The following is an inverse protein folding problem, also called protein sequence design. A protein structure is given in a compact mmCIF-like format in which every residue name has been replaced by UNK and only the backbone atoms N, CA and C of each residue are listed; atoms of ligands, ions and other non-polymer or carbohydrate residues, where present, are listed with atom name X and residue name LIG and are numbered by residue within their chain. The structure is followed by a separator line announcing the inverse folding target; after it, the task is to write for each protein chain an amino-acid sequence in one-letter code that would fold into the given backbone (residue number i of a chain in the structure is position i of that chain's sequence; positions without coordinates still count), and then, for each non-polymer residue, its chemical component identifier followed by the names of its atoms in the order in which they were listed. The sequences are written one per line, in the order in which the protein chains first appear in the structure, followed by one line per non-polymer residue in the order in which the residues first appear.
data_IF_286182803478
#
_entry.id   IF_286182803478
#
_cell.length_a   1.000
_cell.length_b   1.000
_cell.length_c   1.000
_cell.angle_alpha   90.00
_cell.angle_beta   90.00
_cell.angle_gamma   90.00
#
_symmetry.space_group_name_H-M   'P 1'
#
loop_
_entity.id
_entity.type
_entity.pdbx_description
1 polymer ?
#
# COMPACT_ATOMS: atom_id res chain seq x y z
N UNK A 1 49.67 -24.55 1.94
CA UNK A 1 49.48 -24.02 1.10
C UNK A 1 48.82 -22.76 1.17
N UNK A 2 49.35 -21.63 1.77
CA UNK A 2 48.25 -20.54 2.25
C UNK A 2 48.84 -19.62 0.34
N UNK A 3 48.35 -19.67 -0.19
CA UNK A 3 47.90 -19.23 -1.78
C UNK A 3 48.08 -17.76 -1.44
N UNK A 4 49.37 -16.98 -2.42
CA UNK A 4 49.36 -15.55 -2.18
C UNK A 4 47.92 -14.93 -3.20
N UNK A 5 47.16 -13.86 -2.14
CA UNK A 5 46.32 -13.19 -2.44
C UNK A 5 47.08 -12.14 -2.95
N UNK A 6 46.46 -11.81 -4.20
CA UNK A 6 47.55 -10.58 -5.13
C UNK A 6 46.67 -9.49 -4.56
N UNK A 7 47.50 -8.39 -4.34
CA UNK A 7 47.30 -7.19 -3.77
C UNK A 7 46.02 -6.30 -4.57
N UNK A 8 46.02 -6.82 -5.68
CA UNK A 8 44.63 -6.73 -6.52
C UNK A 8 43.29 -6.68 -5.94
N UNK A 9 43.53 -8.20 -5.46
CA UNK A 9 41.87 -8.85 -5.04
C UNK A 9 41.75 -7.64 -3.44
N UNK A 10 42.58 -8.13 -2.86
CA UNK A 10 42.82 -7.11 -1.11
C UNK A 10 42.19 -5.63 -1.86
N UNK A 11 42.91 -5.38 -2.42
CA UNK A 11 42.48 -3.54 -2.66
C UNK A 11 40.74 -3.61 -3.78
N UNK A 12 40.65 -4.65 -4.13
CA UNK A 12 39.03 -4.41 -4.55
C UNK A 12 37.74 -4.84 -3.30
N UNK A 13 38.67 -5.65 -2.30
CA UNK A 13 37.49 -6.43 -1.47
C UNK A 13 37.59 -4.53 -0.63
N UNK A 14 38.71 -4.19 -0.16
CA UNK A 14 38.66 -3.67 1.21
C UNK A 14 37.87 -2.03 0.32
N UNK A 15 38.10 -1.84 -1.07
CA UNK A 15 37.43 -0.84 -1.94
C UNK A 15 35.28 -1.17 -1.74
N UNK A 16 35.25 -2.36 -1.82
CA UNK A 16 33.66 -2.92 -1.91
C UNK A 16 33.29 -2.61 -0.53
N UNK A 17 34.01 -3.29 0.71
CA UNK A 17 33.13 -2.77 2.37
C UNK A 17 33.36 -1.09 2.40
N UNK A 18 34.32 -0.46 1.48
CA UNK A 18 33.78 1.07 1.39
C UNK A 18 32.56 1.62 1.53
N UNK A 19 32.44 1.47 -0.21
CA UNK A 19 31.43 1.53 -0.64
C UNK A 19 30.12 1.20 0.05
N UNK A 20 30.13 -0.08 0.76
CA UNK A 20 28.81 -0.44 1.45
C UNK A 20 28.55 0.83 2.65
N UNK A 21 29.58 0.44 3.32
CA UNK A 21 29.50 2.02 4.48
C UNK A 21 29.48 3.16 4.26
N UNK A 22 29.84 3.54 2.97
CA UNK A 22 29.22 5.01 2.42
C UNK A 22 27.98 4.97 1.79
N UNK A 23 27.34 4.13 1.55
CA UNK A 23 25.77 3.91 1.22
C UNK A 23 24.59 3.65 2.74
N UNK A 24 25.26 3.10 3.34
CA UNK A 24 24.95 2.46 5.24
C UNK A 24 24.85 3.86 5.71
N UNK A 25 25.95 4.90 5.28
CA UNK A 25 26.29 6.29 6.25
C UNK A 25 25.16 7.45 5.79
N UNK A 26 25.01 7.38 4.42
CA UNK A 26 23.90 8.19 3.81
C UNK A 26 22.26 7.90 4.11
N UNK A 27 21.90 6.68 4.65
CA UNK A 27 20.73 6.17 4.51
C UNK A 27 20.39 6.28 6.28
N UNK A 28 21.16 7.06 6.99
CA UNK A 28 20.88 6.63 8.14
C UNK A 28 21.31 8.46 9.44
N UNK A 29 21.28 9.18 8.52
CA UNK A 29 21.14 11.29 8.86
C UNK A 29 19.48 11.73 8.72
N UNK A 30 18.80 10.33 9.21
CA UNK A 30 17.24 11.48 9.77
C UNK A 30 17.03 10.96 11.35
N UNK A 31 17.51 11.01 11.76
CA UNK A 31 17.21 11.06 13.30
C UNK A 31 17.74 12.46 14.00
N UNK A 32 16.75 13.31 14.36
CA UNK A 32 16.90 14.86 14.26
C UNK A 32 17.02 14.85 16.05
N UNK A 33 18.08 14.90 16.03
CA UNK A 33 18.29 15.73 17.48
C UNK A 33 17.10 16.99 18.02
N UNK A 34 16.36 16.39 18.69
CA UNK A 34 15.46 17.50 19.34
C UNK A 34 15.12 16.88 21.13
N UNK A 35 15.83 17.24 21.84
CA UNK A 35 15.17 16.99 23.60
C UNK A 35 15.41 18.37 24.01
N UNK A 36 14.75 18.89 24.57
CA UNK A 36 14.15 19.88 25.18
C UNK A 36 15.08 21.36 25.26
N UNK A 37 13.67 22.54 25.19
CA UNK A 37 13.94 23.39 26.16
C UNK A 37 12.38 24.26 26.37
N UNK A 38 11.67 24.32 27.27
CA UNK A 38 10.80 24.83 27.55
C UNK A 38 11.14 26.48 27.31
N UNK A 39 10.23 27.19 26.71
CA UNK A 39 10.22 28.92 27.39
C UNK A 39 9.16 29.34 26.49
N UNK A 40 8.17 29.49 28.18
CA UNK A 40 7.11 30.51 27.74
C UNK A 40 7.48 31.81 27.17
N UNK A 41 6.98 32.75 26.59
CA UNK A 41 6.31 33.86 26.57
C UNK A 41 5.61 34.53 25.30
N UNK A 42 3.63 35.10 25.68
CA UNK A 42 3.72 35.90 25.09
C UNK A 42 3.82 37.14 24.01
N UNK A 43 2.55 36.95 23.19
CA UNK A 43 2.10 38.40 22.91
C UNK A 43 2.46 38.80 21.57
N UNK A 44 1.56 39.24 20.48
CA UNK A 44 0.81 40.03 19.45
C UNK A 44 1.77 40.34 18.45
N UNK A 45 1.14 40.07 17.29
CA UNK A 45 0.86 41.53 15.99
C UNK A 45 -0.03 40.85 14.76
N UNK A 46 -0.74 41.73 14.53
CA UNK A 46 -1.63 41.46 13.51
C UNK A 46 -1.78 41.21 12.22
N UNK A 47 -2.74 40.13 11.70
CA UNK A 47 -3.80 40.59 10.00
C UNK A 47 -2.73 40.69 9.08
N UNK A 48 -2.94 40.03 8.20
CA UNK A 48 -4.83 39.88 7.75
C UNK A 48 -4.89 38.40 7.01
N UNK A 49 -6.21 38.16 6.75
CA UNK A 49 -7.02 37.07 6.48
C UNK A 49 -6.75 36.71 5.30
N UNK A 50 -5.99 35.29 5.09
CA UNK A 50 -6.15 34.24 4.12
C UNK A 50 -6.96 33.50 4.36
N UNK A 51 -7.87 32.98 3.85
CA UNK A 51 -9.00 32.01 3.32
C UNK A 51 -8.55 30.38 4.15
N UNK A 52 -8.42 30.59 5.69
CA UNK A 52 -8.33 29.29 6.22
C UNK A 52 -9.20 28.22 5.81
N UNK A 53 -9.09 27.82 4.68
CA UNK A 53 -9.99 26.18 3.88
C UNK A 53 -9.83 25.41 4.70
N UNK A 54 -10.75 25.31 6.15
CA UNK A 54 -10.23 24.46 7.41
C UNK A 54 -9.87 23.14 6.14
N UNK A 55 -8.83 22.50 6.30
CA UNK A 55 -8.51 21.56 5.61
C UNK A 55 -8.76 20.26 7.02
N UNK A 56 -10.16 19.45 7.05
CA UNK A 56 -10.16 18.92 7.66
C UNK A 56 -9.04 17.78 7.81
N UNK A 57 -8.27 17.89 8.95
CA UNK A 57 -7.46 16.31 8.46
C UNK A 57 -7.89 15.19 9.10
N UNK A 58 -7.98 14.77 7.84
CA UNK A 58 -8.56 13.20 8.06
C UNK A 58 -7.37 12.51 8.94
N UNK A 59 -8.11 11.38 9.89
CA UNK A 59 -7.08 10.35 10.05
C UNK A 59 -6.52 9.69 9.46
N UNK A 60 -5.15 9.06 9.20
CA UNK A 60 -4.80 8.31 8.29
C UNK A 60 -4.78 7.21 9.04
N UNK A 61 -5.39 5.99 8.08
CA UNK A 61 -5.18 4.66 8.11
C UNK A 61 -3.92 4.10 7.05
N UNK A 62 -2.99 2.79 7.69
CA UNK A 62 -2.59 2.46 6.40
C UNK A 62 -2.33 0.85 6.60
N UNK A 63 -2.54 0.59 5.31
CA UNK A 63 -3.58 -1.00 5.22
C UNK A 63 -2.48 -1.64 4.17
N UNK A 64 -1.78 -3.03 4.33
CA UNK A 64 -1.11 -4.10 3.79
C UNK A 64 -2.08 -5.01 2.75
N UNK A 65 -1.99 -5.55 1.92
CA UNK A 65 -2.57 -6.38 1.34
C UNK A 65 -1.88 -7.65 1.28
N UNK A 66 -2.09 -9.15 1.68
CA UNK A 66 -1.33 -10.05 1.35
C UNK A 66 -2.53 -10.86 0.52
N UNK A 67 -1.65 -11.76 -0.51
CA UNK A 67 -2.54 -12.42 -0.98
C UNK A 67 -1.68 -13.81 -1.30
N UNK A 68 -2.61 -15.07 -0.89
CA UNK A 68 -2.53 -16.64 -0.64
C UNK A 68 -3.16 -17.02 -1.30
N UNK A 69 -2.55 -18.43 -2.08
CA UNK A 69 -3.05 -19.16 -2.30
C UNK A 69 -3.97 -20.36 -1.56
N UNK A 70 -5.38 -20.14 -1.08
CA UNK A 70 -6.27 -21.14 -0.42
C UNK A 70 -6.06 -22.09 -0.40
N UNK A 71 -5.34 -23.21 -0.91
CA UNK A 71 -5.49 -24.64 -0.71
C UNK A 71 -3.81 -25.10 -0.19
N UNK A 72 -2.73 -23.91 -0.60
CA UNK A 72 -1.82 -24.34 -0.46
C UNK A 72 -0.91 -23.23 0.98
N UNK A 73 -1.66 -22.16 0.98
CA UNK A 73 -1.20 -21.08 2.03
C UNK A 73 0.21 -19.79 1.39
N UNK A 74 -0.16 -20.53 0.29
CA UNK A 74 1.58 -20.44 -0.08
C UNK A 74 1.72 -18.48 -0.62
N UNK A 75 2.52 -17.50 -0.58
CA UNK A 75 2.08 -16.15 -1.20
C UNK A 75 2.38 -16.49 -2.38
N UNK A 76 1.15 -15.38 -3.04
CA UNK A 76 1.13 -15.59 -4.79
C UNK A 76 2.08 -13.74 -5.33
N UNK A 77 2.36 -13.96 -5.54
CA UNK A 77 3.46 -12.73 -6.32
C UNK A 77 2.61 -12.43 -7.70
N UNK A 78 2.91 -11.21 -7.98
CA UNK A 78 2.29 -10.33 -8.81
C UNK A 78 0.50 -10.59 -9.28
N UNK A 79 0.00 -10.45 -7.89
CA UNK A 79 -1.51 -10.19 -8.44
C UNK A 79 -1.90 -8.79 -7.80
N UNK A 80 -2.68 -8.39 -8.71
CA UNK A 80 -3.31 -7.02 -8.99
C UNK A 80 -4.22 -6.86 -7.78
N UNK A 81 -3.88 -6.17 -6.58
CA UNK A 81 -4.80 -5.42 -5.75
C UNK A 81 -5.72 -3.88 -5.85
N UNK A 82 -6.19 -3.91 -6.49
CA UNK A 82 -7.38 -2.98 -6.73
C UNK A 82 -8.14 -2.36 -5.55
N UNK A 83 -8.59 -0.94 -5.27
CA UNK A 83 -9.66 -0.38 -4.47
C UNK A 83 -10.26 0.77 -5.13
N UNK A 84 -11.64 0.30 -4.17
CA UNK A 84 -12.93 1.39 -4.82
C UNK A 84 -12.45 2.86 -4.83
N UNK A 85 -11.51 3.15 -3.80
CA UNK A 85 -11.28 4.62 -3.22
C UNK A 85 -10.52 5.24 -3.90
N UNK A 86 -9.27 4.38 -4.54
CA UNK A 86 -7.72 4.49 -4.45
C UNK A 86 -7.95 4.67 -6.48
N UNK A 87 -6.93 5.53 -6.85
CA UNK A 87 -7.06 5.69 -8.18
C UNK A 87 -5.46 4.83 -8.16
N UNK A 88 -5.20 4.20 -7.49
CA UNK A 88 -3.45 3.89 -8.03
C UNK A 88 -3.70 1.75 -7.98
N UNK A 89 -3.04 1.23 -8.86
CA UNK A 89 -2.58 0.18 -9.09
C UNK A 89 -1.75 -0.52 -8.21
N UNK A 90 -1.79 -1.44 -7.12
CA UNK A 90 -1.04 -2.34 -6.28
C UNK A 90 -1.00 -3.32 -6.90
N UNK A 91 0.41 -4.10 -6.89
CA UNK A 91 0.88 -5.57 -7.31
C UNK A 91 1.46 -6.19 -5.77
N UNK A 92 1.29 -7.37 -5.73
CA UNK A 92 1.96 -8.44 -4.91
C UNK A 92 3.08 -8.41 -5.48
N UNK A 93 4.32 -8.47 -4.45
CA UNK A 93 5.56 -9.16 -4.52
C UNK A 93 6.07 -10.21 -4.59
N UNK A 94 6.98 -11.02 -4.24
CA UNK A 94 7.49 -12.37 -4.01
C UNK A 94 7.06 -12.62 -2.73
N UNK A 95 6.86 -11.95 -1.73
CA UNK A 95 6.05 -12.09 -0.18
C UNK A 95 4.60 -12.48 -0.55
N UNK A 96 4.00 -11.93 -1.21
CA UNK A 96 2.67 -12.54 -1.38
C UNK A 96 2.00 -10.68 -0.78
N UNK A 97 2.68 -10.05 -0.48
CA UNK A 97 2.09 -8.65 -0.12
C UNK A 97 2.28 -7.52 -1.32
N UNK A 98 1.67 -6.86 -0.70
CA UNK A 98 1.57 -4.87 -1.84
C UNK A 98 2.46 -4.03 -0.69
N UNK A 99 2.87 -3.29 -1.10
CA UNK A 99 3.70 -2.30 -0.46
C UNK A 99 2.25 -1.81 0.32
N UNK A 100 3.24 -0.59 1.52
CA UNK A 100 2.21 -0.15 2.06
C UNK A 100 1.55 0.97 1.79
N UNK A 101 -0.43 0.80 1.69
CA UNK A 101 -0.85 1.81 1.17
C UNK A 101 -2.11 2.53 2.54
N UNK A 102 -1.05 3.76 1.96
CA UNK A 102 -1.69 5.11 2.84
C UNK A 102 -3.68 5.23 2.69
N UNK A 103 -4.28 5.28 3.88
CA UNK A 103 -6.07 5.39 3.86
C UNK A 103 -5.90 6.74 4.20
N UNK A 104 -7.50 7.70 3.51
CA UNK A 104 -7.43 8.68 4.27
C UNK A 104 -8.83 8.52 4.78
N UNK A 105 -9.26 8.70 6.41
CA UNK A 105 -9.98 8.30 7.06
C UNK A 105 -11.14 9.57 7.34
N UNK A 106 -12.26 9.42 6.91
CA UNK A 106 -13.26 10.23 7.27
C UNK A 106 -14.07 10.16 8.42
N UNK A 107 -13.82 11.59 9.59
CA UNK A 107 -14.52 11.63 10.29
C UNK A 107 -15.90 11.85 10.19
N UNK A 108 -16.71 10.75 10.42
CA UNK A 108 -18.24 11.74 10.73
C UNK A 108 -18.79 12.22 11.98
N UNK A 109 -19.34 13.47 12.19
CA UNK A 109 -19.67 14.00 13.41
C UNK A 109 -20.30 13.38 14.49
N UNK A 110 -20.88 11.76 13.53
CA UNK A 110 -21.86 10.97 14.02
C UNK A 110 -20.84 10.12 15.20
N UNK A 111 -19.61 9.86 14.77
CA UNK A 111 -18.66 8.97 15.26
C UNK A 111 -18.39 8.92 16.81
N UNK A 112 -18.52 10.19 17.31
CA UNK A 112 -17.96 10.82 18.43
C UNK A 112 -18.20 10.09 19.53
N UNK A 113 -19.31 9.74 19.50
CA UNK A 113 -20.06 8.92 20.99
C UNK A 113 -19.45 7.53 21.08
N UNK A 114 -19.21 6.53 20.24
CA UNK A 114 -19.02 5.01 20.86
C UNK A 114 -18.39 4.06 20.06
N UNK A 115 -17.73 4.87 18.98
CA UNK A 115 -16.55 3.41 17.81
C UNK A 115 -15.93 4.36 17.56
N UNK A 116 -14.56 3.62 17.28
CA UNK A 116 -13.47 3.81 16.36
C UNK A 116 -13.76 4.37 14.93
N UNK A 117 -13.33 5.67 14.36
CA UNK A 117 -13.85 5.79 13.30
C UNK A 117 -12.75 4.82 11.99
N UNK A 118 -13.47 4.98 10.94
CA UNK A 118 -13.21 3.79 9.67
C UNK A 118 -13.71 4.31 8.69
N UNK A 119 -12.88 3.88 7.69
CA UNK A 119 -13.09 3.69 6.45
C UNK A 119 -13.73 2.58 5.66
N UNK A 120 -14.91 2.31 4.99
CA UNK A 120 -14.96 0.75 4.29
C UNK A 120 -14.32 1.29 3.09
N UNK A 121 -14.10 0.23 2.45
CA UNK A 121 -13.48 -0.19 1.39
C UNK A 121 -13.51 -1.44 1.01
N UNK A 122 -13.90 -1.62 -0.69
CA UNK A 122 -13.85 -2.94 -1.54
C UNK A 122 -12.14 -3.10 -2.09
N UNK A 123 -11.68 -4.21 -1.84
CA UNK A 123 -10.58 -4.36 -2.68
C UNK A 123 -10.64 -5.62 -3.42
N UNK A 124 -10.24 -5.35 -4.71
CA UNK A 124 -10.78 -6.73 -5.65
C UNK A 124 -8.61 -7.44 -5.61
N UNK A 125 -8.98 -8.19 -5.72
CA UNK A 125 -7.51 -8.91 -6.37
C UNK A 125 -7.43 -10.22 -7.67
N UNK A 126 -7.06 -9.69 -8.64
CA UNK A 126 -7.09 -10.09 -9.98
C UNK A 126 -5.48 -11.00 -10.52
N UNK A 127 -5.79 -11.82 -10.88
CA UNK A 127 -4.35 -12.66 -10.97
C UNK A 127 -4.70 -14.03 -11.93
N UNK A 128 -3.67 -14.23 -13.41
CA UNK A 128 -3.82 -15.00 -14.27
C UNK A 128 -4.10 -16.42 -13.51
N UNK A 129 -4.67 -17.34 -13.59
CA UNK A 129 -4.95 -18.81 -13.26
C UNK A 129 -5.53 -18.64 -11.89
N UNK A 130 -6.29 -17.85 -11.00
CA UNK A 130 -6.94 -17.85 -9.93
C UNK A 130 -8.22 -17.71 -10.57
N UNK A 131 -9.11 -17.52 -9.74
CA UNK A 131 -10.92 -17.19 -9.30
C UNK A 131 -10.27 -15.46 -9.41
N UNK A 132 -11.24 -14.94 -10.23
CA UNK A 132 -10.97 -13.10 -9.49
C UNK A 132 -11.66 -13.54 -8.11
N UNK A 133 -11.34 -12.08 -7.06
CA UNK A 133 -11.80 -12.20 -5.55
C UNK A 133 -11.96 -10.88 -5.22
N UNK A 134 -13.03 -10.67 -4.49
CA UNK A 134 -13.95 -9.13 -4.26
C UNK A 134 -14.52 -9.42 -2.67
N UNK A 135 -13.22 -8.47 -1.91
CA UNK A 135 -13.64 -8.38 -0.18
C UNK A 135 -14.26 -6.78 -0.57
N UNK A 136 -16.01 -7.09 -0.16
CA UNK A 136 -17.20 -5.92 0.43
C UNK A 136 -16.71 -5.69 2.17
N UNK A 137 -17.04 -4.18 2.23
CA UNK A 137 -17.24 -4.13 3.46
C UNK A 137 -15.80 -4.51 4.51
N UNK A 138 -14.80 -4.24 3.79
CA UNK A 138 -13.54 -4.26 4.46
C UNK A 138 -13.01 -2.82 5.49
N UNK A 139 -12.85 -2.70 6.64
CA UNK A 139 -12.87 -1.73 7.36
C UNK A 139 -11.33 -1.29 7.83
N UNK A 140 -10.82 -0.07 7.32
CA UNK A 140 -9.11 0.36 7.56
C UNK A 140 -9.61 1.60 8.92
N UNK A 141 -8.63 1.20 9.77
CA UNK A 141 -9.26 2.46 11.26
C UNK A 141 -7.58 2.76 11.00
N UNK A 142 -7.21 3.74 11.71
CA UNK A 142 -6.24 4.58 12.14
C UNK A 142 -5.24 3.77 12.64
N UNK A 143 -4.29 3.89 11.84
CA UNK A 143 -3.06 3.19 12.63
C UNK A 143 -1.97 4.35 12.09
N UNK A 144 -0.71 3.48 12.27
CA UNK A 144 1.18 4.08 11.70
C UNK A 144 1.24 3.22 10.62
N UNK A 145 2.21 3.69 10.09
CA UNK A 145 3.08 3.16 8.96
C UNK A 145 4.01 2.01 9.47
N UNK A 146 4.69 2.22 10.72
CA UNK A 146 5.01 1.19 11.19
C UNK A 146 4.65 -0.34 11.49
N UNK A 147 2.62 0.04 11.81
CA UNK A 147 1.91 -1.14 12.12
C UNK A 147 0.45 -1.08 11.17
N UNK A 148 1.00 -1.13 9.88
CA UNK A 148 0.13 -1.43 9.04
C UNK A 148 -1.10 -2.50 9.17
N UNK A 149 -2.57 -1.86 9.03
CA UNK A 149 -3.08 -2.98 9.36
C UNK A 149 -3.18 -4.00 8.33
N UNK A 150 -2.94 -5.49 8.37
CA UNK A 150 -2.41 -6.85 7.46
C UNK A 150 -4.13 -7.07 7.13
N UNK A 151 -4.38 -7.06 5.97
CA UNK A 151 -5.38 -8.15 5.41
C UNK A 151 -4.67 -9.28 4.97
N UNK A 152 -4.85 -10.51 4.95
CA UNK A 152 -5.05 -11.66 4.18
C UNK A 152 -6.21 -12.08 3.06
N UNK A 153 -5.77 -11.94 1.89
CA UNK A 153 -7.18 -12.44 0.98
C UNK A 153 -6.45 -14.13 0.32
N UNK A 154 -7.42 -15.18 0.94
CA UNK A 154 -6.64 -16.35 0.07
C UNK A 154 -7.71 -16.48 -1.53
N UNK A 155 -7.33 -16.29 -2.47
CA UNK A 155 -7.87 -16.84 -3.76
C UNK A 155 -7.75 -18.44 -4.04
N UNK A 156 -8.87 -18.74 -4.96
CA UNK A 156 -8.61 -20.32 -5.43
C UNK A 156 -7.95 -20.00 -6.52
N UNK A 157 -7.36 -21.28 -6.73
CA UNK A 157 -6.52 -21.38 -8.43
C UNK A 157 -7.92 -22.01 -9.05
N UNK A 158 -7.73 -21.23 -10.53
CA UNK A 158 -9.12 -21.56 -11.35
C UNK A 158 -8.33 -22.01 -12.73
N UNK A 159 -8.67 -23.33 -13.25
CA UNK A 159 -8.16 -23.42 -14.58
C UNK A 159 -8.84 -23.15 -15.50
N UNK A 160 -9.98 -22.13 -15.75
CA UNK A 160 -10.43 -21.01 -16.45
C UNK A 160 -11.05 -20.04 -15.38
N UNK A 161 -11.58 -19.12 -16.47
CA UNK A 161 -12.03 -17.57 -15.54
C UNK A 161 -13.46 -18.00 -14.95
N UNK A 162 -13.53 -17.91 -13.93
CA UNK A 162 -14.78 -18.09 -13.34
C UNK A 162 -15.93 -17.21 -14.24
N UNK A 163 -16.94 -17.12 -14.18
CA UNK A 163 -18.27 -15.90 -14.67
C UNK A 163 -18.79 -15.80 -12.88
N UNK A 164 -19.08 -15.91 -12.13
CA UNK A 164 -18.87 -15.73 -10.67
C UNK A 164 -17.61 -15.68 -9.90
N UNK A 165 -17.76 -14.18 -9.60
CA UNK A 165 -16.41 -13.83 -8.53
C UNK A 165 -16.58 -14.58 -7.31
N UNK A 166 -15.36 -15.23 -6.85
CA UNK A 166 -15.52 -15.35 -5.37
C UNK A 166 -15.39 -14.33 -4.16
N UNK A 167 -16.29 -14.09 -3.02
CA UNK A 167 -16.10 -13.34 -2.71
C UNK A 167 -16.94 -13.28 -1.02
N UNK A 168 -16.43 -12.66 -0.45
CA UNK A 168 -16.05 -12.73 1.31
C UNK A 168 -17.37 -11.59 1.94
N UNK A 169 -18.17 -12.39 2.33
CA UNK A 169 -19.85 -11.58 2.60
C UNK A 169 -20.70 -11.89 2.09
N UNK A 170 -21.73 -13.28 2.86
CA UNK A 170 -22.88 -13.52 2.85
C UNK A 170 -23.68 -12.31 2.77
N UNK A 171 -23.66 -11.24 3.12
CA UNK A 171 -24.61 -10.14 3.03
C UNK A 171 -24.97 -9.39 1.72
N UNK A 172 -24.17 -9.87 0.87
CA UNK A 172 -24.23 -9.72 -0.82
C UNK A 172 -24.61 -10.43 -1.62
N UNK A 173 -25.57 -10.14 -2.45
CA UNK A 173 -26.15 -11.03 -3.23
C UNK A 173 -24.92 -11.27 -4.73
N UNK A 174 -25.03 -12.50 -5.43
CA UNK A 174 -24.04 -13.03 -6.34
C UNK A 174 -24.46 -11.39 -7.21
N UNK A 175 -25.10 -11.03 -7.79
CA UNK A 175 -25.52 -10.35 -8.51
C UNK A 175 -24.89 -8.92 -8.26
N UNK A 176 -24.84 -8.57 -7.53
CA UNK A 176 -24.14 -6.94 -6.41
C UNK A 176 -22.76 -7.39 -6.54
N UNK A 177 -22.00 -8.36 -5.88
CA UNK A 177 -21.31 -8.82 -6.46
C UNK A 177 -20.17 -8.81 -7.64
N UNK A 178 -20.83 -9.41 -8.35
CA UNK A 178 -20.65 -9.55 -10.07
C UNK A 178 -20.74 -8.44 -10.50
N UNK A 179 -21.65 -7.15 -10.21
CA UNK A 179 -21.57 -5.92 -10.96
C UNK A 179 -20.41 -4.99 -10.56
N UNK A 180 -20.10 -5.40 -8.86
CA UNK A 180 -19.05 -4.62 -8.04
C UNK A 180 -17.84 -5.14 -8.63
N UNK A 181 -17.81 -6.86 -9.21
CA UNK A 181 -16.57 -7.01 -9.40
C UNK A 181 -16.10 -6.47 -11.01
N UNK A 182 -17.49 -6.30 -11.84
CA UNK A 182 -16.79 -5.77 -13.65
C UNK A 182 -16.31 -4.03 -13.09
N UNK A 183 -17.10 -3.27 -12.31
CA UNK A 183 -16.23 -2.11 -12.09
C UNK A 183 -15.27 -2.01 -11.55
N UNK A 184 -14.38 -2.71 -10.97
CA UNK A 184 -13.31 -3.04 -10.52
C UNK A 184 -12.62 -4.10 -11.61
N UNK A 185 -12.71 -4.42 -12.60
CA UNK A 185 -12.25 -4.93 -13.60
C UNK A 185 -12.26 -3.91 -14.37
N UNK A 186 -13.27 -3.10 -14.80
CA UNK A 186 -12.92 -1.88 -15.68
C UNK A 186 -11.96 -0.47 -15.08
N UNK A 187 -12.19 -0.91 -13.71
CA UNK A 187 -11.07 0.22 -13.19
C UNK A 187 -9.49 -0.65 -13.28
N UNK A 188 -9.54 -1.63 -13.00
CA UNK A 188 -8.06 -2.31 -13.57
C UNK A 188 -7.73 -2.07 -14.70
N UNK A 189 -8.29 -2.53 -15.91
CA UNK A 189 -7.82 -2.09 -17.25
C UNK A 189 -7.53 -0.35 -17.03
N UNK A 190 -8.40 0.00 -17.10
CA UNK A 190 -8.09 2.02 -17.04
C UNK A 190 -6.78 2.04 -16.15
N UNK A 191 -6.51 1.32 -15.28
CA UNK A 191 -5.33 1.55 -14.47
C UNK A 191 -4.22 1.57 -15.24
N UNK A 192 -4.16 0.36 -15.95
CA UNK A 192 -3.00 -0.51 -16.38
C UNK A 192 -2.69 0.24 -17.47
N UNK A 193 -4.07 0.53 -18.06
CA UNK A 193 -3.48 1.33 -19.78
C UNK A 193 -2.76 2.48 -19.35
N UNK A 194 -2.97 3.33 -18.17
CA UNK A 194 -2.50 4.50 -17.86
C UNK A 194 -0.48 4.18 -17.61
N UNK A 195 -0.62 3.20 -16.78
CA UNK A 195 0.90 3.10 -16.88
C UNK A 195 1.53 2.71 -17.73
N UNK A 196 0.91 2.07 -19.18
CA UNK A 196 1.63 2.05 -20.01
C UNK A 196 1.90 3.25 -20.91
N UNK A 197 1.06 4.13 -21.47
CA UNK A 197 1.57 4.86 -21.53
C UNK A 197 2.44 6.34 -20.92
N UNK A 198 2.16 6.43 -19.73
CA UNK A 198 3.36 6.82 -19.26
C UNK A 198 5.09 6.46 -18.93
N UNK A 199 5.10 4.90 -19.33
CA UNK A 199 6.37 4.09 -19.48
C UNK A 199 6.49 4.73 -21.13
N UNK A 200 5.85 4.97 -22.26
CA UNK A 200 5.68 5.10 -23.56
C UNK A 200 6.58 6.48 -23.63
N UNK A 201 5.99 7.27 -22.89
CA UNK A 201 6.50 8.73 -23.08
C UNK A 201 7.69 9.49 -22.46
N UNK A 202 8.35 8.51 -21.42
CA UNK A 202 9.66 8.16 -21.04
C UNK A 202 10.92 7.60 -21.82
N UNK A 203 10.63 6.92 -22.99
CA UNK A 203 11.31 6.71 -24.07
C UNK A 203 11.62 7.45 -25.16
N UNK A 204 10.80 7.99 -25.33
CA UNK A 204 10.83 9.09 -26.52
C UNK A 204 11.55 10.45 -26.22
N UNK A 205 12.27 10.70 -25.16
CA UNK A 205 12.83 12.10 -24.34
C UNK A 205 14.41 11.83 -24.89
#
# INVERSE_FOLDING_TARGET
MLSKVSNRFLAVTILAIFVIALVGIISNKSLESSKLTSTELQKNSSVPVSEQVSKVEGLKGYLQVMVVDSKTGLPIEGANVVFSNLDQLYTTGKDGKTQIIPMQIKVSESSKILSQPYEEVVIGVFKQGYADYILMGSKVRPTTQDKPQLKIIRIVKASTPTTAPVFAMEKYSADVAKEVMNKMKEKLNSLANNLQEVEEIEITE
#
